data_IF_812236078675
#
_entry.id   IF_812236078675
#
_cell.length_a   1.000
_cell.length_b   1.000
_cell.length_c   1.000
_cell.angle_alpha   90.00
_cell.angle_beta   90.00
_cell.angle_gamma   90.00
#
_symmetry.space_group_name_H-M   'P 1'
#
loop_
_entity.id
_entity.type
_entity.pdbx_description
1 polymer ?
#
# COMPACT_ATOMS: atom_id res chain seq x y z
N UNK A 1 1.47 -4.36 -29.45
CA UNK A 1 2.20 -6.24 -28.95
C UNK A 1 0.74 -7.18 -28.33
N UNK A 2 0.29 -6.48 -26.86
CA UNK A 2 -0.90 -7.04 -26.79
C UNK A 2 -2.55 -6.51 -27.02
N UNK A 3 -2.76 -5.66 -27.31
CA UNK A 3 -4.09 -5.38 -27.37
C UNK A 3 -3.44 -3.94 -28.48
N UNK A 4 -3.21 -4.25 -29.87
CA UNK A 4 -2.70 -3.34 -31.11
C UNK A 4 -3.23 -1.36 -30.57
N UNK A 5 -2.36 -1.36 -29.59
CA UNK A 5 -1.95 -0.20 -28.88
C UNK A 5 -3.36 0.93 -28.15
N UNK A 6 -4.40 0.07 -28.57
CA UNK A 6 -5.29 0.23 -27.35
C UNK A 6 -5.18 0.51 -25.14
N UNK A 7 -5.19 1.44 -24.91
CA UNK A 7 -5.35 1.23 -23.70
C UNK A 7 -6.53 0.36 -23.02
N UNK A 8 -5.79 -0.74 -22.13
CA UNK A 8 -6.52 -1.42 -21.36
C UNK A 8 -5.99 -2.23 -20.21
N UNK A 9 -6.41 -2.78 -19.08
CA UNK A 9 -5.86 -3.33 -17.94
C UNK A 9 -5.81 -4.26 -18.21
N UNK A 10 -6.17 -5.02 -19.15
CA UNK A 10 -5.92 -6.88 -19.81
C UNK A 10 -4.55 -6.59 -20.79
N UNK A 11 -4.58 -5.93 -21.29
CA UNK A 11 -3.06 -5.56 -21.89
C UNK A 11 -1.85 -5.73 -21.02
N UNK A 12 -1.65 -5.15 -20.24
CA UNK A 12 -0.99 -4.90 -18.63
C UNK A 12 -0.91 -6.12 -18.14
N UNK A 13 -1.79 -6.46 -18.39
CA UNK A 13 -2.09 -7.68 -17.42
C UNK A 13 -1.10 -9.05 -18.50
N UNK A 14 -1.51 -8.85 -19.41
CA UNK A 14 -1.21 -9.71 -20.48
C UNK A 14 0.55 -9.82 -20.84
N UNK A 15 0.74 -8.66 -20.89
CA UNK A 15 2.45 -8.43 -20.16
C UNK A 15 2.94 -8.37 -19.29
N UNK A 16 2.31 -8.74 -18.15
CA UNK A 16 3.22 -8.76 -16.78
C UNK A 16 3.15 -10.41 -16.86
N UNK A 17 2.41 -11.63 -17.24
CA UNK A 17 1.98 -12.53 -17.46
C UNK A 17 3.18 -13.43 -18.01
N UNK A 18 3.95 -12.56 -19.40
CA UNK A 18 4.96 -12.96 -20.01
C UNK A 18 6.06 -12.54 -19.41
N UNK A 19 6.40 -11.48 -18.84
CA UNK A 19 6.99 -10.64 -17.82
C UNK A 19 7.39 -12.04 -16.65
N UNK A 20 6.17 -12.11 -16.27
CA UNK A 20 6.48 -13.02 -14.94
C UNK A 20 6.79 -14.95 -15.59
N UNK A 21 6.58 -15.22 -16.40
CA UNK A 21 6.81 -16.65 -16.69
C UNK A 21 8.05 -16.60 -17.60
N UNK A 22 8.31 -15.27 -18.60
CA UNK A 22 9.61 -15.56 -19.44
C UNK A 22 10.79 -14.72 -19.54
N UNK A 23 10.63 -13.86 -18.50
CA UNK A 23 12.09 -12.86 -18.13
C UNK A 23 12.82 -13.95 -17.21
N UNK A 24 14.42 -13.98 -17.39
CA UNK A 24 15.33 -14.79 -16.75
C UNK A 24 15.34 -14.04 -15.36
N UNK A 25 15.05 -12.61 -15.14
CA UNK A 25 14.99 -12.29 -13.91
C UNK A 25 13.69 -11.60 -13.49
N UNK A 26 12.29 -12.14 -13.23
CA UNK A 26 11.32 -12.14 -12.38
C UNK A 26 10.83 -10.96 -12.19
N UNK A 27 10.14 -10.02 -12.64
CA UNK A 27 9.53 -8.77 -11.82
C UNK A 27 8.97 -9.53 -9.92
N UNK A 28 9.61 -8.63 -9.22
CA UNK A 28 8.79 -8.63 -7.80
C UNK A 28 7.85 -7.93 -7.26
N UNK A 29 7.83 -6.56 -8.35
CA UNK A 29 7.24 -5.70 -7.53
C UNK A 29 6.46 -4.82 -8.61
N UNK A 30 5.10 -4.14 -8.62
CA UNK A 30 4.74 -3.94 -10.07
C UNK A 30 4.48 -1.90 -9.35
N UNK A 31 4.91 -1.04 -10.59
CA UNK A 31 4.21 0.38 -10.13
C UNK A 31 3.82 0.81 -11.14
N UNK A 32 2.12 1.21 -10.89
CA UNK A 32 1.74 1.60 -11.80
C UNK A 32 1.89 3.42 -12.12
N UNK A 33 2.16 4.02 -12.68
CA UNK A 33 2.34 5.13 -13.01
C UNK A 33 1.77 6.43 -13.74
N UNK A 34 0.56 6.48 -13.37
CA UNK A 34 -0.50 7.37 -13.70
C UNK A 34 -1.84 7.18 -13.29
N UNK A 35 -3.02 7.85 -13.40
CA UNK A 35 -4.38 7.80 -12.42
C UNK A 35 -5.28 7.16 -13.17
N UNK A 36 -6.19 6.54 -13.00
CA UNK A 36 -7.36 5.85 -13.83
C UNK A 36 -8.36 6.56 -13.36
N UNK A 37 -9.55 6.03 -14.51
CA UNK A 37 -10.86 6.78 -14.63
C UNK A 37 -12.16 5.31 -15.18
N UNK A 38 -13.14 5.54 -13.99
CA UNK A 38 -14.53 4.78 -14.67
C UNK A 38 -14.85 5.03 -15.74
N UNK A 39 -14.79 6.25 -16.29
CA UNK A 39 -14.96 6.42 -17.50
C UNK A 39 -14.16 6.70 -18.56
N UNK A 40 -13.01 5.41 -18.99
CA UNK A 40 -11.96 5.46 -19.46
C UNK A 40 -11.53 6.32 -20.85
N UNK A 41 -12.71 6.41 -21.35
CA UNK A 41 -13.49 7.00 -22.78
C UNK A 41 -13.78 8.59 -23.00
N UNK A 42 -13.67 9.27 -21.40
CA UNK A 42 -14.50 10.70 -21.56
C UNK A 42 -15.89 10.68 -22.10
N UNK A 43 -16.85 9.78 -21.91
CA UNK A 43 -18.03 10.01 -22.01
C UNK A 43 -18.47 11.10 -21.33
N UNK A 44 -18.37 11.56 -20.07
CA UNK A 44 -19.00 12.56 -19.27
C UNK A 44 -18.35 14.34 -19.74
N UNK A 45 -17.47 14.03 -20.14
CA UNK A 45 -16.63 15.37 -20.70
C UNK A 45 -15.36 15.77 -19.40
N UNK A 46 -15.08 15.51 -18.49
CA UNK A 46 -15.07 15.15 -16.98
C UNK A 46 -13.48 15.73 -17.07
N UNK A 47 -12.63 14.80 -17.81
CA UNK A 47 -11.37 14.49 -18.33
C UNK A 47 -10.67 13.94 -18.48
N UNK A 48 -9.78 13.22 -19.57
CA UNK A 48 -8.90 12.33 -19.96
C UNK A 48 -7.56 11.84 -19.07
N UNK A 49 -8.00 11.44 -17.96
CA UNK A 49 -6.92 10.61 -17.00
C UNK A 49 -6.76 9.70 -16.74
N UNK A 50 -7.45 8.19 -17.54
CA UNK A 50 -7.16 7.33 -17.56
C UNK A 50 -5.77 7.19 -18.37
N UNK A 51 -4.50 7.28 -17.58
CA UNK A 51 -3.69 6.96 -18.02
C UNK A 51 -2.77 5.94 -17.82
N UNK A 52 -2.83 4.69 -16.73
CA UNK A 52 -2.91 3.76 -16.36
C UNK A 52 -4.30 3.16 -15.92
N UNK A 53 -4.96 2.77 -17.36
CA UNK A 53 -6.08 2.17 -16.80
C UNK A 53 -6.20 0.84 -15.37
N UNK A 54 -7.14 1.10 -14.42
CA UNK A 54 -7.24 -0.09 -13.98
C UNK A 54 -8.62 -1.19 -13.95
N UNK A 55 -8.20 -2.04 -13.47
CA UNK A 55 -9.38 -3.05 -13.82
C UNK A 55 -10.71 -2.97 -12.56
N UNK A 56 -11.80 -2.51 -12.88
CA UNK A 56 -13.11 -2.44 -12.10
C UNK A 56 -13.66 -4.39 -11.59
N UNK A 57 -13.41 -4.25 -10.56
CA UNK A 57 -13.92 -5.87 -10.54
C UNK A 57 -15.47 -5.82 -9.96
N UNK A 58 -15.99 -6.86 -9.25
CA UNK A 58 -17.57 -6.89 -8.77
C UNK A 58 -17.27 -6.77 -7.61
N UNK A 59 -17.55 -6.34 -6.25
CA UNK A 59 -17.72 -6.60 -4.98
C UNK A 59 -19.54 -6.73 -4.16
N UNK A 60 -18.82 -7.51 -3.35
CA UNK A 60 -21.01 -7.33 -2.71
C UNK A 60 -21.40 -6.16 -2.90
N UNK A 61 -20.51 -4.95 -2.51
CA UNK A 61 -21.33 -3.78 -2.66
C UNK A 61 -21.33 -3.09 -4.36
N UNK A 62 -20.91 -3.09 -4.95
CA UNK A 62 -21.02 -2.07 -6.43
C UNK A 62 -19.54 -2.94 -7.34
N UNK A 63 -18.87 -2.26 -8.16
CA UNK A 63 -17.98 -2.55 -9.06
C UNK A 63 -16.61 -1.18 -8.72
N UNK A 64 -15.97 -1.25 -8.21
CA UNK A 64 -14.65 -1.18 -7.98
C UNK A 64 -13.55 -1.37 -8.46
N UNK A 65 -12.38 -0.40 -8.35
CA UNK A 65 -10.95 -0.68 -8.98
C UNK A 65 -10.52 -1.54 -8.24
N UNK A 66 -9.26 -2.76 -8.46
CA UNK A 66 -8.68 -3.77 -7.93
C UNK A 66 -6.88 -3.66 -8.81
N UNK A 67 -5.96 -2.74 -8.31
CA UNK A 67 -4.63 -3.13 -8.88
C UNK A 67 -3.99 -3.95 -8.73
N UNK A 68 -4.69 -5.18 -7.64
CA UNK A 68 -4.13 -6.66 -7.95
C UNK A 68 -4.24 -7.32 -8.28
N UNK A 69 -5.46 -7.36 -9.09
CA UNK A 69 -6.06 -7.97 -10.33
C UNK A 69 -4.68 -7.87 -11.69
N UNK A 70 -4.37 -7.15 -11.68
CA UNK A 70 -3.29 -7.05 -12.39
C UNK A 70 -1.97 -8.34 -12.41
N UNK A 71 -1.69 -8.62 -11.22
CA UNK A 71 -0.68 -9.71 -11.35
C UNK A 71 -1.53 -11.26 -10.31
N UNK A 72 -2.39 -10.60 -10.33
CA UNK A 72 -3.51 -12.52 -9.68
C UNK A 72 -3.52 -12.92 -11.41
N UNK A 73 -2.89 -13.66 -11.41
CA UNK A 73 -2.56 -14.72 -12.75
C UNK A 73 -3.87 -15.76 -13.11
N UNK A 74 -3.99 -16.08 -11.43
CA UNK A 74 -4.78 -17.57 -11.29
C UNK A 74 -6.04 -17.15 -11.34
N UNK A 75 -6.64 -15.68 -11.01
CA UNK A 75 -7.70 -15.65 -10.59
C UNK A 75 -8.47 -16.24 -9.51
N UNK A 76 -7.38 -16.13 -8.51
CA UNK A 76 -7.63 -16.20 -6.96
C UNK A 76 -8.09 -15.33 -5.56
N UNK A 77 -7.81 -14.14 -6.45
CA UNK A 77 -7.94 -13.03 -5.52
C UNK A 77 -6.67 -12.74 -4.48
N UNK A 78 -5.69 -13.76 -5.25
CA UNK A 78 -4.32 -13.12 -4.88
C UNK A 78 -3.14 -12.46 -5.98
N UNK A 79 -2.56 -11.33 -5.21
CA UNK A 79 -1.55 -10.29 -6.19
C UNK A 79 -0.42 -11.45 -5.49
N UNK A 80 0.45 -11.85 -6.98
CA UNK A 80 1.93 -12.75 -7.19
C UNK A 80 3.12 -11.63 -7.22
N UNK A 81 2.54 -10.35 -7.60
CA UNK A 81 3.43 -9.25 -7.22
C UNK A 81 3.02 -7.99 -6.04
N UNK A 82 4.12 -7.59 -5.48
CA UNK A 82 3.70 -6.08 -4.55
C UNK A 82 3.58 -5.28 -5.43
N UNK A 83 2.21 -4.52 -5.60
CA UNK A 83 1.74 -3.65 -6.53
C UNK A 83 1.57 -2.22 -5.89
N UNK A 84 2.08 -1.21 -6.51
CA UNK A 84 1.38 -0.02 -6.07
C UNK A 84 1.46 0.86 -7.26
N UNK A 85 0.53 2.51 -7.07
CA UNK A 85 0.02 3.50 -7.63
C UNK A 85 0.68 4.44 -7.55
N UNK A 86 0.98 5.13 -8.42
CA UNK A 86 0.90 7.11 -8.23
C UNK A 86 0.04 7.37 -9.12
N UNK A 87 -0.83 8.03 -8.23
CA UNK A 87 -2.41 8.30 -9.68
C UNK A 87 -1.81 9.88 -9.71
N UNK A 88 -0.80 9.73 -10.70
CA UNK A 88 -0.88 11.12 -11.09
C UNK A 88 -1.29 11.79 -12.43
N UNK A 89 -1.74 12.94 -12.54
CA UNK A 89 -3.00 12.88 -13.34
C UNK A 89 -1.73 14.20 -14.68
N UNK A 90 -0.47 14.76 -13.77
CA UNK A 90 0.38 15.61 -14.53
C UNK A 90 2.14 15.28 -14.22
N UNK A 91 2.74 16.08 -15.23
CA UNK A 91 4.31 15.90 -15.07
C UNK A 91 4.45 16.07 -13.73
N UNK A 92 3.81 17.65 -13.38
CA UNK A 92 4.66 17.82 -11.94
C UNK A 92 3.80 16.87 -10.61
N UNK A 93 2.83 16.48 -10.80
CA UNK A 93 2.51 15.52 -9.72
C UNK A 93 3.50 14.10 -9.83
N UNK A 94 4.14 13.87 -10.94
CA UNK A 94 5.01 12.61 -10.98
C UNK A 94 6.25 13.89 -10.45
N UNK A 95 6.34 14.30 -10.95
CA UNK A 95 7.87 15.13 -10.25
C UNK A 95 7.64 15.02 -8.83
N UNK A 96 6.97 16.09 -8.44
CA UNK A 96 6.66 15.90 -6.44
C UNK A 96 6.74 14.31 -6.26
N UNK A 97 5.78 13.06 -6.50
CA UNK A 97 5.77 12.71 -6.10
C UNK A 97 7.56 11.46 -5.98
N UNK A 98 8.23 11.65 -7.54
CA UNK A 98 9.59 11.14 -7.50
C UNK A 98 10.30 11.46 -6.42
N UNK A 99 10.24 13.29 -6.65
CA UNK A 99 11.39 13.29 -5.86
C UNK A 99 10.88 13.47 -3.87
N UNK A 100 9.66 13.36 -3.01
CA UNK A 100 9.25 12.33 -2.19
C UNK A 100 10.00 11.26 -1.87
N UNK A 101 10.15 10.34 -2.84
CA UNK A 101 10.38 8.85 -2.63
C UNK A 101 12.21 8.82 -2.92
N UNK A 102 12.77 9.90 -3.86
CA UNK A 102 14.21 9.57 -3.55
C UNK A 102 14.66 10.23 -2.17
N UNK A 103 14.28 11.46 -1.80
CA UNK A 103 14.46 11.69 -0.40
C UNK A 103 14.04 11.34 0.78
N UNK A 104 12.92 10.28 0.66
CA UNK A 104 12.43 9.37 2.02
C UNK A 104 13.88 8.49 1.59
N UNK A 105 14.15 8.24 0.84
CA UNK A 105 14.68 6.49 0.59
C UNK A 105 16.24 7.29 1.46
N UNK A 106 16.57 8.41 0.66
CA UNK A 106 18.07 8.92 1.14
C UNK A 106 18.57 10.25 2.10
N UNK A 107 17.51 10.44 2.38
CA UNK A 107 17.30 11.42 3.13
C UNK A 107 17.56 10.95 4.91
N UNK A 108 17.77 11.95 5.63
CA UNK A 108 17.94 12.13 6.88
C UNK A 108 17.07 12.03 7.79
N UNK A 109 16.48 11.01 8.07
CA UNK A 109 15.29 11.12 9.91
C UNK A 109 15.46 11.60 10.63
N UNK A 110 16.05 12.55 10.87
CA UNK A 110 16.43 13.47 12.36
C UNK A 110 15.09 13.83 12.41
N UNK A 111 14.51 13.73 13.76
CA UNK A 111 13.93 14.32 14.77
C UNK A 111 12.81 13.79 15.56
N UNK A 112 12.16 14.00 16.31
CA UNK A 112 10.81 13.02 17.25
C UNK A 112 9.88 12.33 16.45
N UNK A 113 9.88 12.95 15.65
CA UNK A 113 8.20 12.40 14.41
C UNK A 113 8.89 10.89 14.16
N UNK A 114 10.02 10.72 13.67
CA UNK A 114 10.51 9.58 13.09
C UNK A 114 10.51 8.21 14.42
N UNK A 115 10.28 8.55 15.21
CA UNK A 115 9.76 7.56 16.34
C UNK A 115 8.11 7.95 17.11
N UNK A 116 7.41 8.51 16.26
CA UNK A 116 5.64 8.84 16.78
C UNK A 116 5.16 7.33 15.24
N UNK A 117 4.14 7.39 15.84
CA UNK A 117 2.98 6.41 15.46
C UNK A 117 1.48 7.44 15.64
N UNK A 118 0.85 7.68 14.81
CA UNK A 118 -0.38 8.33 15.45
C UNK A 118 -1.82 7.48 14.86
N UNK A 119 -2.44 7.04 16.15
CA UNK A 119 -3.62 5.68 16.09
C UNK A 119 -5.14 6.58 15.95
N UNK A 120 -5.76 6.96 15.32
CA UNK A 120 -7.07 7.59 15.34
C UNK A 120 -8.14 6.67 14.85
N UNK A 121 -9.27 6.63 16.08
CA UNK A 121 -10.35 5.81 15.93
C UNK A 121 -11.57 6.92 15.87
N UNK A 122 -12.61 6.30 14.93
CA UNK A 122 -13.44 6.64 14.73
C UNK A 122 -14.86 6.74 16.32
N UNK A 123 -16.01 7.77 15.49
CA UNK A 123 -17.09 7.32 16.80
C UNK A 123 -17.65 6.22 16.98
N UNK A 124 -17.49 5.38 18.49
CA UNK A 124 -18.32 3.99 18.34
C UNK A 124 -20.03 3.74 18.19
N UNK A 125 -20.21 4.52 17.07
CA UNK A 125 -21.57 4.63 16.58
C UNK A 125 -22.18 3.26 16.38
N UNK A 126 -21.48 2.32 15.34
CA UNK A 126 -21.71 0.63 15.19
C UNK A 126 -20.97 -0.22 15.15
N UNK A 127 -19.68 0.36 15.50
CA UNK A 127 -18.76 -0.63 15.71
C UNK A 127 -17.89 -0.26 16.79
N UNK A 128 -16.75 -0.94 17.31
CA UNK A 128 -16.03 -0.27 18.44
C UNK A 128 -14.53 0.30 18.17
N UNK A 129 -14.04 1.12 16.99
CA UNK A 129 -13.02 1.48 16.79
C UNK A 129 -11.64 1.61 18.13
N UNK A 130 -12.14 2.70 18.98
CA UNK A 130 -11.94 2.63 20.18
C UNK A 130 -10.61 1.03 20.44
N UNK A 131 -11.80 0.25 20.88
CA UNK A 131 -10.81 -1.04 20.69
C UNK A 131 -10.23 -1.78 19.56
N UNK A 132 -10.67 -1.59 18.56
CA UNK A 132 -10.15 -1.84 17.44
C UNK A 132 -8.30 -1.11 17.15
N UNK A 133 -8.41 0.20 17.44
CA UNK A 133 -7.23 1.14 17.47
C UNK A 133 -6.62 0.73 18.70
N UNK A 134 -7.01 0.10 20.00
CA UNK A 134 -6.41 -0.93 21.45
C UNK A 134 -5.59 -1.61 20.97
N UNK A 135 -6.33 -2.67 20.04
CA UNK A 135 -5.66 -3.55 19.33
C UNK A 135 -4.50 -3.21 18.20
N UNK A 136 -4.79 -2.85 17.59
CA UNK A 136 -3.57 -2.48 16.61
C UNK A 136 -2.08 -1.54 17.35
N UNK A 137 -2.34 -0.97 17.93
CA UNK A 137 -1.47 -0.33 18.88
C UNK A 137 -0.64 -1.33 19.71
N UNK A 138 -0.90 -2.72 20.44
CA UNK A 138 -0.35 -3.41 20.66
C UNK A 138 0.55 -4.35 19.64
N UNK A 139 0.18 -4.39 18.46
CA UNK A 139 1.10 -4.80 17.37
C UNK A 139 2.04 -3.91 16.68
N UNK A 140 2.49 -2.98 16.95
CA UNK A 140 3.47 -1.85 16.91
C UNK A 140 4.97 -2.30 17.55
N UNK A 141 6.01 -1.57 16.49
CA UNK A 141 7.83 -1.94 17.11
C UNK A 141 7.36 -1.36 18.80
N UNK A 142 7.64 -1.75 19.97
CA UNK A 142 7.97 -1.17 21.19
C UNK A 142 8.68 0.22 20.78
N UNK A 143 9.76 0.27 19.91
CA UNK A 143 10.23 1.33 20.04
C UNK A 143 9.54 2.91 19.33
N UNK A 144 8.41 2.55 18.86
CA UNK A 144 7.69 3.59 18.40
C UNK A 144 6.89 4.08 19.98
N UNK A 145 6.77 5.10 19.81
CA UNK A 145 6.12 6.20 20.66
C UNK A 145 4.65 6.40 20.06
N UNK A 146 3.12 5.64 20.63
CA UNK A 146 2.19 5.60 20.10
C UNK A 146 1.31 6.81 20.88
N UNK A 147 1.33 7.46 19.91
CA UNK A 147 0.11 8.69 20.46
C UNK A 147 -1.92 7.97 19.34
N UNK A 148 -2.50 8.12 20.32
CA UNK A 148 -3.95 7.97 20.42
C UNK A 148 -4.79 9.11 20.85
N UNK A 149 -5.71 8.92 19.26
CA UNK A 149 -6.97 10.04 19.37
C UNK A 149 -8.08 9.40 19.00
N UNK A 150 -9.19 9.06 20.39
CA UNK A 150 -10.21 8.28 20.05
C UNK A 150 -11.45 9.33 20.00
N UNK A 151 -12.23 9.55 19.21
CA UNK A 151 -12.64 10.42 18.80
C UNK A 151 -14.20 10.44 19.51
N UNK A 152 -14.55 9.22 20.34
CA UNK A 152 -15.83 8.59 20.84
C UNK A 152 -15.76 9.89 21.99
N UNK A 153 -17.34 10.40 21.87
CA UNK A 153 -17.76 11.29 22.79
C UNK A 153 -17.10 12.59 22.73
N UNK A 154 -16.12 12.81 22.17
CA UNK A 154 -15.60 14.50 21.66
C UNK A 154 -16.48 14.83 20.77
N UNK A 155 -16.16 16.11 21.15
CA UNK A 155 -16.62 17.14 19.85
C UNK A 155 -16.17 17.22 18.74
N UNK A 156 -16.66 17.09 17.35
CA UNK A 156 -15.90 16.72 16.21
C UNK A 156 -15.20 18.16 15.69
N UNK A 157 -15.63 19.21 15.81
CA UNK A 157 -14.33 20.35 15.71
C UNK A 157 -13.02 20.06 16.58
N UNK A 158 -13.15 19.77 17.81
CA UNK A 158 -11.79 19.34 18.70
C UNK A 158 -11.45 18.55 18.48
N UNK A 159 -12.08 17.37 17.77
CA UNK A 159 -11.09 16.28 16.75
C UNK A 159 -10.67 16.30 16.17
N UNK A 160 -11.48 16.84 15.17
CA UNK A 160 -10.77 17.37 13.55
C UNK A 160 -9.03 18.29 14.12
N UNK A 161 -9.25 19.39 15.16
CA UNK A 161 -8.35 20.10 14.90
C UNK A 161 -7.12 19.34 16.39
N UNK A 162 -7.38 18.38 16.86
CA UNK A 162 -6.28 17.23 17.52
C UNK A 162 -5.72 16.81 16.73
N UNK A 163 -6.45 16.02 15.50
CA UNK A 163 -5.82 15.37 14.26
C UNK A 163 -5.37 15.96 13.48
N UNK A 164 -5.64 17.29 13.21
CA UNK A 164 -4.81 18.25 12.13
C UNK A 164 -3.26 18.23 12.46
N UNK A 165 -3.25 19.09 14.25
CA UNK A 165 -2.09 19.21 14.32
C UNK A 165 -1.69 18.15 14.95
N UNK A 166 -1.46 16.76 14.82
CA UNK A 166 -1.14 15.71 15.53
C UNK A 166 -0.34 15.47 14.32
N UNK A 167 -1.27 15.41 12.84
CA UNK A 167 -0.51 15.20 11.44
C UNK A 167 0.64 16.46 11.26
N UNK A 168 0.77 17.34 11.23
CA UNK A 168 1.84 18.47 11.39
C UNK A 168 2.84 18.40 11.93
N UNK A 169 2.63 18.13 13.24
CA UNK A 169 3.18 17.22 14.41
C UNK A 169 4.61 16.43 13.18
N UNK A 170 3.69 15.47 12.71
CA UNK A 170 4.60 14.51 12.17
C UNK A 170 4.57 13.24 12.95
N UNK A 171 4.30 12.05 11.77
CA UNK A 171 5.12 10.69 12.58
C UNK A 171 5.47 9.87 11.06
N UNK A 172 6.07 8.29 11.56
CA UNK A 172 5.74 7.66 10.48
C UNK A 172 4.79 6.93 9.85
N UNK A 173 3.78 6.46 11.08
CA UNK A 173 2.60 6.20 11.16
C UNK A 173 1.29 6.48 10.85
N UNK A 174 0.52 6.63 10.23
CA UNK A 174 -0.72 6.81 11.26
C UNK A 174 -1.64 6.01 10.15
N UNK A 175 -2.52 5.73 11.57
CA UNK A 175 -3.42 4.18 11.06
C UNK A 175 -4.89 4.97 11.76
N UNK A 176 -5.90 4.88 10.69
CA UNK A 176 -7.31 5.30 10.87
C UNK A 176 -8.03 3.80 11.06
N UNK A 177 -9.13 3.59 12.02
CA UNK A 177 -10.00 3.21 11.87
C UNK A 177 -11.28 3.61 12.31
N UNK A 178 -12.42 3.69 11.16
CA UNK A 178 -13.69 4.43 11.09
C UNK A 178 -14.09 4.38 10.24
N UNK A 179 -15.18 5.26 9.86
CA UNK A 179 -16.37 5.25 8.67
C UNK A 179 -15.55 6.10 7.77
N UNK A 180 -15.63 5.65 6.96
CA UNK A 180 -14.93 7.00 5.27
C UNK A 180 -16.24 6.96 4.36
N UNK A 181 -15.65 8.07 3.97
CA UNK A 181 -16.33 8.34 2.53
C UNK A 181 -15.06 8.98 1.26
N UNK A 182 -15.09 9.06 -0.01
CA UNK A 182 -14.35 9.21 -1.04
C UNK A 182 -13.11 10.10 -0.34
N UNK A 183 -13.42 11.11 0.43
CA UNK A 183 -12.77 12.43 0.72
C UNK A 183 -12.68 13.18 2.20
N UNK A 184 -13.13 12.18 2.78
CA UNK A 184 -13.14 12.40 4.26
C UNK A 184 -13.24 10.85 5.26
N UNK A 185 -12.66 11.23 6.00
CA UNK A 185 -13.00 10.21 7.49
C UNK A 185 -14.43 10.79 8.43
N UNK A 186 -14.86 9.58 8.61
CA UNK A 186 -16.39 10.17 8.99
C UNK A 186 -17.61 10.82 9.00
N UNK A 187 -18.36 9.94 9.27
CA UNK A 187 -19.50 10.68 8.82
C UNK A 187 -19.97 12.30 9.88
N UNK A 188 -18.68 12.75 10.64
CA UNK A 188 -18.69 13.95 11.45
C UNK A 188 -17.43 14.52 10.72
N UNK A 189 -16.76 14.44 9.81
CA UNK A 189 -15.58 15.26 8.91
C UNK A 189 -14.53 15.17 9.67
N UNK A 190 -14.22 14.44 10.35
CA UNK A 190 -12.45 14.14 11.00
C UNK A 190 -11.76 14.91 10.48
N UNK A 191 -11.61 14.14 8.81
CA UNK A 191 -10.79 14.83 8.59
C UNK A 191 -10.86 14.70 6.61
N UNK A 192 -10.42 15.47 5.87
CA UNK A 192 -11.19 16.13 4.84
C UNK A 192 -9.73 16.27 4.10
N UNK A 193 -10.11 16.00 2.39
CA UNK A 193 -9.17 16.44 1.40
C UNK A 193 -8.88 17.67 1.59
N UNK A 194 -9.65 18.54 2.12
CA UNK A 194 -9.36 19.91 1.95
C UNK A 194 -7.99 20.13 3.05
N UNK A 195 -8.06 19.60 3.98
CA UNK A 195 -7.05 19.56 4.90
C UNK A 195 -5.97 18.65 5.16
N UNK A 196 -6.02 17.85 4.26
CA UNK A 196 -4.81 17.02 3.44
C UNK A 196 -4.14 17.90 2.38
N UNK A 197 -4.57 19.03 1.81
CA UNK A 197 -4.28 19.62 0.88
C UNK A 197 -3.28 20.69 1.69
N UNK A 198 -3.77 21.29 2.90
CA UNK A 198 -3.33 22.01 3.54
C UNK A 198 -2.25 21.85 4.71
N UNK A 199 -2.26 20.30 4.90
CA UNK A 199 -0.78 19.81 5.74
C UNK A 199 0.65 20.83 5.54
N UNK A 200 1.21 20.82 6.30
CA UNK A 200 1.97 21.49 6.88
C UNK A 200 3.14 20.49 7.33
N UNK A 201 3.06 19.57 7.22
CA UNK A 201 4.54 18.22 7.64
C UNK A 201 5.70 18.17 7.37
N UNK A 202 5.58 18.70 6.10
CA UNK A 202 6.72 18.78 5.21
C UNK A 202 7.55 17.82 5.16
N UNK A 203 8.89 17.50 4.96
CA UNK A 203 9.43 16.30 4.95
C UNK A 203 8.95 15.21 6.11
N UNK A 204 8.27 15.42 6.78
CA UNK A 204 7.82 14.72 7.78
C UNK A 204 6.77 13.85 6.99
N UNK A 205 6.87 12.58 6.51
CA UNK A 205 5.74 11.93 5.42
C UNK A 205 5.68 10.79 5.79
N UNK A 206 4.49 10.34 7.01
CA UNK A 206 4.22 9.19 7.49
C UNK A 206 3.61 8.20 6.35
N UNK A 207 3.49 7.09 6.58
CA UNK A 207 2.94 6.12 5.60
C UNK A 207 1.31 5.78 6.39
N UNK A 208 0.25 6.09 5.68
CA UNK A 208 -0.95 5.86 5.83
C UNK A 208 -1.73 4.60 6.03
N UNK A 209 -2.53 3.96 6.85
CA UNK A 209 -2.83 2.43 7.21
C UNK A 209 -4.63 3.20 7.35
N UNK A 210 -5.39 3.30 5.95
CA UNK A 210 -6.78 3.65 6.36
C UNK A 210 -7.81 2.61 6.32
N UNK A 211 -8.04 2.27 7.52
CA UNK A 211 -9.09 1.19 7.59
C UNK A 211 -10.34 1.69 7.72
N UNK A 212 -11.17 1.84 6.44
CA UNK A 212 -12.17 2.57 6.71
C UNK A 212 -13.06 2.25 4.87
N UNK A 213 -13.81 3.32 4.45
CA UNK A 213 -14.22 2.73 2.86
C UNK A 213 -14.03 4.11 2.43
N UNK A 214 -13.56 3.86 1.03
CA UNK A 214 -13.51 4.31 -0.19
C UNK A 214 -12.68 5.86 0.14
N UNK A 215 -11.82 5.72 0.36
CA UNK A 215 -10.74 6.62 0.85
C UNK A 215 -9.50 6.64 -0.20
N UNK A 216 -9.42 5.63 -1.06
CA UNK A 216 -8.69 4.65 -2.09
C UNK A 216 -9.55 4.43 -3.47
N UNK A 217 -10.69 5.37 -3.72
CA UNK A 217 -11.76 5.77 -4.58
C UNK A 217 -11.07 6.24 -5.86
N UNK A 218 -9.96 5.95 -6.46
CA UNK A 218 -9.65 6.75 -7.29
C UNK A 218 -9.86 6.51 -8.45
N UNK A 219 -10.36 6.23 -9.10
CA UNK A 219 -10.96 5.68 -10.36
C UNK A 219 -12.23 7.19 -10.86
N UNK A 220 -12.70 7.61 -9.65
CA UNK A 220 -13.72 8.92 -8.90
C UNK A 220 -13.47 9.91 -10.66
N UNK A 221 -14.14 10.00 -10.95
CA UNK A 221 -14.21 11.61 -12.14
C UNK A 221 -14.45 12.64 -11.52
N UNK A 222 -15.40 12.72 -10.55
CA UNK A 222 -15.80 14.18 -10.10
C UNK A 222 -15.15 14.26 -9.16
N UNK A 223 -14.17 13.61 -8.53
CA UNK A 223 -13.24 14.38 -7.18
C UNK A 223 -12.08 13.05 -7.05
N UNK A 224 -11.22 14.00 -6.34
CA UNK A 224 -9.52 12.70 -6.47
C UNK A 224 -10.37 12.25 -4.51
N UNK A 225 -9.42 11.01 -4.79
CA UNK A 225 -10.05 10.59 -3.49
C UNK A 225 -9.02 11.33 -2.41
N UNK A 226 -9.28 10.89 -0.78
CA UNK A 226 -8.60 11.27 0.37
C UNK A 226 -7.15 10.69 0.08
N UNK A 227 -6.59 9.55 -0.50
CA UNK A 227 -5.38 8.73 -1.04
C UNK A 227 -4.57 9.81 -1.61
N UNK A 228 -5.18 10.26 -2.67
CA UNK A 228 -4.91 10.89 -3.76
C UNK A 228 -4.24 12.79 -3.16
N UNK A 229 -5.34 13.03 -2.38
CA UNK A 229 -4.96 14.29 -1.88
C UNK A 229 -3.74 14.40 -0.57
N UNK A 230 -3.43 13.40 0.10
CA UNK A 230 -2.74 13.21 0.99
C UNK A 230 -1.16 13.22 0.28
N UNK A 231 -1.70 12.08 -0.88
CA UNK A 231 -0.05 12.53 -1.41
C UNK A 231 0.40 13.25 -1.96
N UNK A 232 -0.50 14.28 -2.87
CA UNK A 232 -0.67 14.93 -3.62
C UNK A 232 -0.64 16.63 -3.07
N UNK A 233 -0.60 16.71 -1.69
CA UNK A 233 -0.43 17.64 -1.09
C UNK A 233 0.79 18.41 -0.56
N UNK A 234 1.18 19.24 -1.32
CA UNK A 234 2.05 20.38 -1.92
C UNK A 234 3.12 20.84 -0.62
N UNK A 235 2.54 20.58 0.86
CA UNK A 235 3.45 21.25 1.79
C UNK A 235 3.75 20.09 2.45
N UNK A 236 3.55 19.09 2.66
CA UNK A 236 3.46 17.96 3.04
C UNK A 236 2.51 16.56 3.09
N UNK A 237 1.68 15.99 3.65
CA UNK A 237 1.25 14.49 3.25
C UNK A 237 1.76 13.44 4.01
N UNK A 238 1.60 12.46 2.73
CA UNK A 238 2.14 11.13 3.47
C UNK A 238 3.25 10.65 2.32
N UNK A 239 4.25 9.89 2.41
CA UNK A 239 5.28 8.94 1.61
C UNK A 239 4.03 7.52 0.50
N UNK A 240 3.14 7.10 1.37
CA UNK A 240 2.27 5.71 0.65
C UNK A 240 0.72 6.17 1.76
N UNK A 241 -0.11 5.61 0.75
CA UNK A 241 -1.39 5.48 1.72
C UNK A 241 -1.57 4.10 1.18
N UNK A 242 -2.28 3.50 2.26
CA UNK A 242 -2.96 2.22 1.94
C UNK A 242 -4.62 2.16 2.24
N UNK A 243 -4.86 1.94 1.00
CA UNK A 243 -6.65 2.62 1.75
C UNK A 243 -7.38 2.03 0.74
N UNK A 244 -8.75 1.34 1.25
CA UNK A 244 -9.85 1.09 0.17
C UNK A 244 -10.35 1.44 -0.80
N UNK A 245 -10.52 1.18 -2.14
CA UNK A 245 -11.16 1.34 -3.11
C UNK A 245 -13.23 1.31 -3.04
N UNK A 246 -13.35 0.38 -2.14
CA UNK A 246 -14.65 -0.33 -1.96
C UNK A 246 -15.06 0.09 -0.53
N UNK A 247 -16.64 -0.33 -0.31
CA UNK A 247 -17.27 -1.01 0.71
C UNK A 247 -16.93 -2.07 1.62
N UNK A 248 -16.62 -2.30 2.76
CA UNK A 248 -16.06 -3.40 3.60
C UNK A 248 -16.65 -3.24 5.00
N UNK A 249 -16.31 -4.45 5.71
CA UNK A 249 -17.15 -4.58 6.86
C UNK A 249 -15.75 -4.26 7.70
N UNK A 250 -16.19 -3.76 8.75
CA UNK A 250 -15.09 -3.30 9.71
C UNK A 250 -14.03 -4.31 10.71
N UNK A 251 -14.81 -5.54 10.74
CA UNK A 251 -14.04 -6.52 11.29
C UNK A 251 -12.96 -7.11 10.42
N UNK A 252 -13.31 -7.53 8.96
CA UNK A 252 -12.03 -8.29 8.30
C UNK A 252 -10.93 -7.12 8.15
N UNK A 253 -11.14 -5.38 8.14
CA UNK A 253 -10.36 -4.56 7.97
C UNK A 253 -9.47 -4.81 9.20
N UNK A 254 -10.00 -4.73 10.66
CA UNK A 254 -9.33 -4.28 11.77
C UNK A 254 -8.29 -5.62 11.91
N UNK A 255 -9.14 -6.96 11.32
CA UNK A 255 -7.99 -8.16 11.27
C UNK A 255 -6.59 -7.91 10.30
N UNK A 256 -7.60 -7.37 9.40
CA UNK A 256 -6.15 -7.19 7.87
C UNK A 256 -5.01 -6.09 8.55
N UNK A 257 -5.52 -5.25 9.22
CA UNK A 257 -4.48 -4.22 10.08
C UNK A 257 -3.60 -4.44 11.17
N UNK A 258 -4.22 -5.82 12.10
CA UNK A 258 -3.51 -5.95 12.75
C UNK A 258 -2.18 -6.83 12.40
N UNK A 259 -2.75 -7.71 11.28
CA UNK A 259 -2.03 -8.33 10.40
C UNK A 259 -0.84 -7.54 9.56
N UNK A 260 -1.26 -6.65 9.27
CA UNK A 260 -0.02 -5.31 8.71
C UNK A 260 0.74 -5.13 9.51
N UNK A 261 0.45 -4.46 10.47
CA UNK A 261 1.51 -4.05 12.05
C UNK A 261 2.18 -4.81 12.37
N UNK A 262 1.73 -6.00 12.60
CA UNK A 262 2.98 -7.40 12.87
C UNK A 262 3.58 -7.51 12.12
N UNK A 263 3.57 -7.20 10.40
CA UNK A 263 4.00 -7.79 9.56
C UNK A 263 5.50 -6.91 9.50
N UNK A 264 4.56 -5.52 10.09
CA UNK A 264 5.76 -4.21 10.15
C UNK A 264 6.88 -4.35 11.45
N UNK A 265 6.06 -4.72 12.43
CA UNK A 265 7.38 -5.02 13.66
C UNK A 265 8.26 -6.10 13.46
N UNK A 266 7.57 -7.47 12.65
CA UNK A 266 8.26 -8.64 12.37
C UNK A 266 9.44 -8.39 11.34
N UNK A 267 9.15 -7.52 10.17
CA UNK A 267 10.24 -7.65 9.05
C UNK A 267 10.59 -6.00 8.51
N UNK A 268 10.33 -5.49 9.51
CA UNK A 268 11.04 -4.11 9.42
C UNK A 268 11.78 -3.46 8.06
N UNK A 269 12.89 -4.46 7.75
CA UNK A 269 13.94 -4.23 6.49
C UNK A 269 13.19 -4.71 5.01
N UNK A 270 11.95 -5.12 5.33
CA UNK A 270 11.28 -5.70 3.67
C UNK A 270 10.39 -4.32 3.44
N UNK A 271 10.35 -4.55 1.92
CA UNK A 271 9.47 -3.17 0.92
C UNK A 271 8.23 -3.38 1.48
N UNK A 272 7.29 -2.05 2.02
CA UNK A 272 6.10 -2.33 1.87
C UNK A 272 5.24 -2.94 1.39
N UNK A 273 5.09 -2.66 0.09
CA UNK A 273 4.43 -3.79 -1.29
C UNK A 273 4.58 -4.97 -0.62
N UNK A 274 5.79 -5.73 -0.49
CA UNK A 274 5.71 -7.20 -0.25
C UNK A 274 5.06 -7.47 1.27
N UNK A 275 5.40 -6.45 2.81
CA UNK A 275 4.28 -6.40 3.62
C UNK A 275 2.83 -6.24 3.35
N UNK A 276 2.63 -5.95 2.80
CA UNK A 276 1.29 -5.53 2.32
C UNK A 276 0.32 -6.88 1.52
N UNK A 277 1.16 -7.54 0.59
CA UNK A 277 1.04 -8.69 -0.01
C UNK A 277 0.80 -9.87 0.68
N UNK A 278 1.93 -9.99 1.45
CA UNK A 278 1.81 -11.07 2.78
C UNK A 278 0.45 -11.04 3.53
N UNK A 279 0.29 -10.07 4.22
CA UNK A 279 -0.81 -9.41 4.92
C UNK A 279 -2.14 -9.32 4.37
N UNK A 280 -2.51 -9.69 2.76
CA UNK A 280 -3.38 -9.69 2.09
C UNK A 280 -3.17 -11.18 1.93
N UNK A 281 -2.40 -11.76 1.27
CA UNK A 281 -2.85 -13.46 1.51
C UNK A 281 -3.37 -13.97 2.41
N UNK A 282 -2.93 -13.04 3.81
CA UNK A 282 -3.63 -13.97 4.85
C UNK A 282 -5.43 -13.75 5.50
N UNK A 283 -5.58 -12.39 4.19
CA UNK A 283 -6.86 -12.13 4.55
C UNK A 283 -8.11 -12.73 3.87
N UNK A 284 -9.15 -13.69 4.72
CA UNK A 284 -9.89 -14.35 4.21
C UNK A 284 -10.97 -13.57 3.44
N UNK A 285 -11.37 -12.38 3.77
CA UNK A 285 -12.26 -11.59 3.14
C UNK A 285 -11.94 -10.84 1.69
N UNK A 286 -12.75 -11.57 1.15
CA UNK A 286 -12.18 -11.47 -0.80
C UNK A 286 -12.23 -10.15 -1.09
N UNK A 287 -13.17 -9.13 -0.40
CA UNK A 287 -13.40 -7.40 -0.84
C UNK A 287 -12.61 -6.75 0.00
N UNK A 288 -12.32 -7.02 1.28
CA UNK A 288 -11.28 -6.42 2.03
C UNK A 288 -9.78 -6.77 1.01
N UNK A 289 -9.43 -8.33 0.85
CA UNK A 289 -8.22 -8.21 0.11
C UNK A 289 -7.97 -7.38 -1.43
N UNK A 290 -8.90 -7.67 -1.99
CA UNK A 290 -9.01 -7.30 -3.13
C UNK A 290 -8.60 -5.42 -3.71
N UNK A 291 -9.82 -4.65 -2.42
CA UNK A 291 -10.11 -3.34 -2.86
C UNK A 291 -9.05 -2.56 -1.73
N UNK A 292 -8.22 -2.60 -0.93
CA UNK A 292 -6.73 -1.89 -0.46
C UNK A 292 -6.11 -1.77 -1.72
N UNK A 293 -5.75 -0.47 -1.93
CA UNK A 293 -5.17 -0.15 -3.25
C UNK A 293 -3.43 0.79 -2.21
N UNK A 294 -2.09 0.08 -2.45
CA UNK A 294 -1.05 1.10 -2.46
C UNK A 294 -0.94 1.84 -3.03
N UNK A 295 -1.19 3.06 -2.44
CA UNK A 295 -1.16 4.89 -3.26
C UNK A 295 0.89 4.64 -2.76
N UNK A 296 1.29 4.32 -3.95
CA UNK A 296 3.01 4.71 -3.10
C UNK A 296 3.88 4.11 -4.10
N UNK A 297 5.08 3.85 -4.00
CA UNK A 297 5.92 2.82 -4.50
C UNK A 297 6.10 1.49 -3.08
N UNK A 298 5.84 0.63 -4.33
CA UNK A 298 5.75 -0.79 -3.38
C UNK A 298 6.75 -1.62 -2.93
N UNK A 299 8.09 -0.85 -3.94
CA UNK A 299 9.58 -1.24 -3.51
C UNK A 299 10.36 -0.23 -1.99
N UNK A 300 9.27 0.95 -1.74
CA UNK A 300 9.41 1.22 -0.41
C UNK A 300 9.46 0.69 0.52
N UNK A 301 11.18 0.94 1.72
CA UNK A 301 11.52 0.65 3.13
C UNK A 301 10.68 1.40 4.36
N UNK A 302 9.95 0.98 4.88
CA UNK A 302 9.40 1.71 6.20
C UNK A 302 10.25 1.82 6.95
N UNK A 303 10.50 3.31 7.23
CA UNK A 303 11.48 3.87 7.91
C UNK A 303 11.09 4.35 9.39
N UNK A 304 11.97 3.61 10.33
CA UNK A 304 11.27 4.50 11.94
C UNK A 304 12.79 4.41 12.37
N UNK A 305 12.67 4.97 13.81
CA UNK A 305 13.98 4.76 14.61
C UNK A 305 14.18 3.59 14.85
N UNK A 306 15.83 2.87 14.80
CA UNK A 306 15.82 1.35 15.31
C UNK A 306 15.37 1.01 17.05
N UNK A 307 15.40 0.43 17.39
CA UNK A 307 15.14 -0.16 18.71
C UNK A 307 16.28 0.04 19.32
N UNK A 308 17.22 0.97 20.32
CA UNK A 308 17.99 0.77 20.61
C UNK A 308 19.17 -0.80 21.12
N UNK A 309 18.10 -1.72 21.24
CA UNK A 309 18.45 -3.39 21.38
C UNK A 309 19.84 -3.58 19.84
N UNK A 310 21.13 -3.81 20.47
CA UNK A 310 21.16 -4.29 19.28
C UNK A 310 20.30 -5.73 18.87
N UNK A 311 20.31 -5.40 17.22
CA UNK A 311 20.00 -6.30 16.46
C UNK A 311 21.04 -7.67 16.44
N UNK A 312 20.28 -8.73 17.18
CA UNK A 312 20.82 -10.32 16.71
C UNK A 312 20.88 -10.37 15.15
N UNK A 313 21.80 -9.93 14.61
CA UNK A 313 21.45 -10.57 13.13
C UNK A 313 21.17 -12.17 13.02
N UNK A 314 20.74 -13.07 12.89
CA UNK A 314 20.37 -14.25 12.10
C UNK A 314 21.65 -14.44 11.62
N UNK A 315 22.47 -15.06 12.33
CA UNK A 315 23.59 -15.54 11.19
C UNK A 315 22.63 -16.18 10.14
N UNK A 316 22.92 -16.14 8.91
CA UNK A 316 22.62 -16.70 7.90
C UNK A 316 22.98 -18.14 8.00
N UNK A 317 22.28 -19.30 8.13
CA UNK A 317 22.43 -20.34 8.27
C UNK A 317 23.48 -21.05 7.44
N UNK A 318 24.69 -21.51 8.03
CA UNK A 318 25.93 -22.02 7.34
C UNK A 318 25.42 -22.92 6.30
N UNK A 319 25.88 -22.62 5.24
CA UNK A 319 25.53 -23.49 3.95
C UNK A 319 26.20 -25.02 4.33
N UNK A 320 25.45 -25.82 4.87
CA UNK A 320 26.39 -26.92 4.88
C UNK A 320 26.70 -27.16 3.82
N UNK A 321 27.79 -28.02 3.53
CA UNK A 321 28.50 -28.44 2.12
C UNK A 321 26.99 -29.56 1.61
N UNK A 322 26.72 -28.76 0.32
CA UNK A 322 25.80 -30.10 -0.28
C UNK A 322 26.81 -31.23 -0.27
N UNK A 323 25.41 -32.34 0.15
CA UNK A 323 26.12 -33.63 0.31
C UNK A 323 26.27 -33.88 -1.32
N UNK A 324 27.83 -34.34 -1.18
CA UNK A 324 28.20 -34.32 -2.50
C UNK A 324 27.70 -34.92 -3.97
N UNK A 325 27.83 -34.32 -4.69
CA UNK A 325 27.63 -34.59 -6.37
C UNK A 325 28.80 -35.55 -6.56
N UNK A 326 28.60 -36.42 -6.21
CA UNK A 326 30.04 -37.54 -6.64
C UNK A 326 30.36 -37.19 -7.95
N UNK A 327 31.48 -36.59 -8.13
CA UNK A 327 32.29 -36.14 -9.74
C UNK A 327 32.21 -37.79 -10.14
N UNK A 328 32.04 -38.66 -9.45
CA UNK A 328 31.92 -40.33 -10.90
C UNK A 328 30.38 -40.27 -12.02
N UNK A 329 29.50 -39.29 -11.64
CA UNK A 329 28.45 -39.42 -12.45
C UNK A 329 28.97 -38.33 -13.56
N UNK A 330 29.66 -37.26 -13.61
CA UNK A 330 29.36 -36.51 -14.81
C UNK A 330 30.58 -37.16 -15.85
N UNK A 331 31.22 -38.36 -15.51
CA UNK A 331 32.58 -38.93 -17.04
C UNK A 331 31.61 -40.05 -17.84
N UNK A 332 30.11 -40.66 -17.34
CA UNK A 332 29.65 -41.14 -17.92
C UNK A 332 28.18 -41.08 -18.47
N UNK A 333 28.02 -39.74 -18.92
CA UNK A 333 26.89 -39.00 -19.63
C UNK A 333 28.25 -38.65 -20.93
N UNK A 334 29.56 -37.81 -21.07
CA UNK A 334 29.93 -37.74 -21.98
C UNK A 334 30.89 -39.18 -22.89
N UNK A 335 30.77 -40.11 -22.32
CA UNK A 335 30.84 -41.34 -23.05
C UNK A 335 29.71 -42.04 -23.80
N UNK A 336 28.29 -41.93 -23.76
CA UNK A 336 27.53 -42.43 -24.31
C UNK A 336 27.18 -41.98 -25.45
N UNK A 337 27.17 -40.68 -25.87
CA UNK A 337 26.95 -40.03 -27.14
C UNK A 337 28.10 -39.80 -28.61
N UNK A 338 29.07 -40.65 -28.03
CA UNK A 338 30.22 -40.72 -28.94
C UNK A 338 29.95 -42.53 -29.73
N UNK A 339 29.29 -43.40 -29.29
CA UNK A 339 28.89 -44.59 -30.03
C UNK A 339 27.53 -44.74 -31.10
N UNK A 340 27.03 -43.75 -31.30
CA UNK A 340 26.12 -43.54 -32.62
C UNK A 340 26.42 -43.07 -33.40
N UNK A 341 27.26 -42.37 -34.22
CA UNK A 341 28.20 -42.38 -35.57
C UNK A 341 28.87 -43.08 -35.34
N UNK A 342 28.96 -44.37 -36.18
CA UNK A 342 29.66 -44.88 -36.98
C UNK A 342 28.61 -46.32 -37.68
#
# INVERSE_FOLDING_TARGET
EYNNGERSPFAIRSFLKDAASGWQRKPLALLLVGDASFDPRNYLGLGDFDFVPTRMIETAAFKTASDDWFSDFQQTGYATLATGRLPVRTAADANLLVARIINYEHGSFAGAWNGQALLVGDQNVDSNFSSAVGSAATNLPPSLQVSKILTDGLDPAAARSQIITALNDGAVLVDYQGHGAEQQWSFVDLFDSTDAAALTNGGRLPVYVLMDCLNGFFQDVYAESLAESILLAPNGGGIAVWASSGFTDQAPQASMNQALLHQLTSHPKMPLGWLIQQTKAGTSDNDVRRTWILFGDPSLKFQFMPSSTPEVVPTPPERGPFPGLNHACLRNAACAKQKEIQ
#
